data_IF_015336102661
#
_entry.id   IF_015336102661
#
_cell.length_a   1.000
_cell.length_b   1.000
_cell.length_c   1.000
_cell.angle_alpha   90.00
_cell.angle_beta   90.00
_cell.angle_gamma   90.00
#
_symmetry.space_group_name_H-M   'P 1'
#
loop_
_entity.id
_entity.type
_entity.pdbx_description
1 polymer ?
#
# COMPACT_ATOMS: atom_id res chain seq x y z
N UNK A 1 5.19 19.35 53.99
CA UNK A 1 5.38 19.09 52.36
C UNK A 1 3.54 18.53 52.70
N UNK A 2 2.62 18.81 51.98
CA UNK A 2 2.77 19.62 50.17
C UNK A 2 2.47 18.56 49.22
N UNK A 3 1.40 18.11 48.69
CA UNK A 3 0.23 18.68 48.48
C UNK A 3 -0.39 17.55 48.70
N UNK A 4 -2.06 17.67 48.85
CA UNK A 4 -3.24 17.10 48.60
C UNK A 4 -3.68 17.38 47.11
N UNK A 5 -4.04 16.71 46.08
CA UNK A 5 -5.22 17.22 44.92
C UNK A 5 -6.04 16.23 45.60
N UNK A 6 -7.92 16.47 45.59
CA UNK A 6 -9.20 15.99 45.49
C UNK A 6 -10.03 16.93 44.81
N UNK A 7 -10.78 16.15 43.98
CA UNK A 7 -11.79 17.02 43.09
C UNK A 7 -12.90 18.03 43.69
N UNK A 8 -13.72 18.87 43.24
CA UNK A 8 -14.69 18.99 42.29
C UNK A 8 -15.55 20.27 41.78
N UNK A 9 -15.64 20.51 40.68
CA UNK A 9 -17.15 21.24 40.51
C UNK A 9 -17.60 21.97 39.82
N UNK A 10 -18.28 22.41 38.73
CA UNK A 10 -19.52 23.34 38.01
C UNK A 10 -18.87 24.72 37.85
N UNK A 11 -19.91 25.02 37.16
CA UNK A 11 -20.92 26.31 36.22
C UNK A 11 -21.28 27.36 37.01
N UNK A 12 -20.95 29.05 36.53
CA UNK A 12 -21.96 28.95 35.45
C UNK A 12 -21.89 30.44 35.09
N UNK A 13 -22.19 31.09 33.88
CA UNK A 13 -23.13 31.94 33.58
C UNK A 13 -23.04 33.60 33.99
N UNK A 14 -22.56 34.46 32.74
CA UNK A 14 -24.08 35.59 32.39
C UNK A 14 -23.49 36.61 31.55
N UNK A 15 -23.92 37.16 30.80
CA UNK A 15 -24.83 37.82 29.56
C UNK A 15 -25.04 39.35 29.25
N UNK A 16 -24.98 38.95 28.34
CA UNK A 16 -26.27 40.37 27.12
C UNK A 16 -25.69 40.59 26.27
N UNK A 17 -26.45 41.18 25.37
CA UNK A 17 -27.20 41.09 24.29
C UNK A 17 -28.55 42.44 23.17
N UNK A 18 -28.01 42.99 22.39
CA UNK A 18 -28.22 43.68 21.76
C UNK A 18 -27.75 43.48 19.93
N UNK A 19 -28.18 43.44 18.92
CA UNK A 19 -29.52 43.73 18.15
C UNK A 19 -29.01 44.54 16.92
N UNK A 20 -29.69 44.59 16.06
CA UNK A 20 -30.21 43.17 15.26
C UNK A 20 -31.13 44.16 13.99
N UNK A 21 -30.90 43.51 12.85
CA UNK A 21 -31.79 43.84 11.66
C UNK A 21 -32.03 42.77 10.62
N UNK A 22 -32.87 42.82 9.39
CA UNK A 22 -33.40 41.89 8.37
C UNK A 22 -33.07 42.58 6.96
N UNK A 23 -32.55 41.74 6.13
CA UNK A 23 -33.37 40.50 5.20
C UNK A 23 -32.94 39.87 4.04
N UNK A 24 -33.22 38.68 3.88
CA UNK A 24 -33.31 38.12 2.85
C UNK A 24 -31.81 37.53 2.02
N UNK A 25 -32.20 35.83 1.62
CA UNK A 25 -31.93 35.41 0.31
C UNK A 25 -30.46 35.96 -0.45
N UNK A 26 -29.23 35.01 -0.39
CA UNK A 26 -29.66 33.43 -1.16
C UNK A 26 -28.51 32.11 -0.78
N UNK A 27 -28.40 31.48 -1.47
CA UNK A 27 -27.88 30.35 -1.19
C UNK A 27 -26.08 30.42 -1.32
N UNK A 28 -25.52 29.22 -0.86
CA UNK A 28 -24.10 29.24 -1.06
C UNK A 28 -22.64 29.50 -0.92
N UNK A 29 -21.96 29.44 -0.03
CA UNK A 29 -20.35 29.21 0.51
C UNK A 29 -20.53 28.40 1.99
N UNK A 30 -19.02 28.27 2.39
CA UNK A 30 -18.65 28.01 3.41
C UNK A 30 -18.71 26.50 3.91
N UNK A 31 -17.58 25.53 2.78
CA UNK A 31 -16.77 24.57 3.87
C UNK A 31 -15.30 24.92 4.15
N UNK A 32 -14.98 24.19 5.19
CA UNK A 32 -13.79 24.82 5.76
C UNK A 32 -12.91 24.06 4.80
N UNK A 33 -11.78 24.97 3.92
CA UNK A 33 -10.47 24.14 3.62
C UNK A 33 -9.67 23.92 5.13
N UNK A 34 -8.99 22.60 5.13
CA UNK A 34 -8.16 22.55 5.75
C UNK A 34 -6.93 22.33 5.37
N UNK A 35 -6.16 23.41 5.12
CA UNK A 35 -4.82 23.74 4.86
C UNK A 35 -4.07 23.73 5.90
N UNK A 36 -3.32 22.40 5.96
CA UNK A 36 -2.07 21.47 6.60
C UNK A 36 -1.52 21.30 5.94
N UNK A 37 -1.05 21.54 4.86
CA UNK A 37 0.14 21.19 3.27
C UNK A 37 1.55 21.63 4.06
N UNK A 38 1.72 20.40 4.76
CA UNK A 38 3.20 20.34 4.54
C UNK A 38 4.14 20.29 3.93
N UNK A 39 5.14 21.24 4.00
CA UNK A 39 5.95 21.71 2.50
C UNK A 39 6.20 20.64 1.77
N UNK A 40 6.16 19.96 0.34
CA UNK A 40 6.08 18.98 -0.28
C UNK A 40 7.63 19.16 -0.59
N UNK A 41 8.46 20.40 -0.55
CA UNK A 41 9.95 20.21 -0.89
C UNK A 41 10.59 19.92 0.72
N UNK A 42 10.20 20.16 2.06
CA UNK A 42 10.84 19.92 3.03
C UNK A 42 10.04 18.25 3.11
N UNK A 43 9.28 17.50 2.82
CA UNK A 43 9.18 16.34 2.96
C UNK A 43 10.25 15.69 1.94
N UNK A 44 10.53 16.40 0.59
CA UNK A 44 11.55 16.08 -0.42
C UNK A 44 12.90 15.91 0.31
N UNK A 45 13.28 17.42 0.97
CA UNK A 45 14.57 17.47 1.75
C UNK A 45 14.84 16.95 2.28
N UNK A 46 14.35 16.04 3.36
CA UNK A 46 14.53 14.59 4.00
C UNK A 46 15.37 13.01 2.99
N UNK A 47 15.20 13.19 1.96
CA UNK A 47 15.79 12.32 0.80
C UNK A 47 16.67 13.04 -0.15
N UNK A 48 17.23 14.52 -0.30
CA UNK A 48 17.78 15.03 -1.45
C UNK A 48 18.96 15.17 -1.51
N UNK A 49 19.98 15.25 -0.48
CA UNK A 49 21.03 15.26 -0.18
C UNK A 49 22.23 14.96 -1.01
N UNK A 50 21.72 14.02 -1.89
CA UNK A 50 22.58 12.91 -2.37
C UNK A 50 22.83 13.14 -3.93
N UNK A 51 21.41 13.59 -5.15
CA UNK A 51 21.01 13.36 -5.51
C UNK A 51 21.90 14.21 -6.98
N UNK A 52 22.08 15.19 -7.09
CA UNK A 52 22.86 15.71 -8.21
C UNK A 52 24.17 16.01 -8.25
N UNK A 53 24.59 16.08 -6.94
CA UNK A 53 26.38 16.49 -7.29
C UNK A 53 26.91 14.93 -7.76
N UNK A 54 26.27 13.82 -7.95
CA UNK A 54 26.49 12.33 -8.53
C UNK A 54 26.22 12.44 -10.02
N UNK A 55 25.14 12.86 -10.69
CA UNK A 55 25.02 12.64 -11.82
C UNK A 55 26.17 14.03 -12.89
N UNK A 56 26.31 14.59 -12.08
CA UNK A 56 27.50 15.58 -12.57
C UNK A 56 28.62 14.98 -12.93
N UNK A 57 29.00 14.05 -12.06
CA UNK A 57 30.13 13.48 -11.89
C UNK A 57 29.87 12.03 -12.74
N UNK A 58 29.37 11.71 -12.84
CA UNK A 58 28.55 10.36 -14.16
C UNK A 58 28.50 10.97 -15.22
N UNK A 59 27.72 11.88 -15.90
CA UNK A 59 28.39 12.39 -17.33
C UNK A 59 29.62 12.77 -17.31
N UNK A 60 30.16 12.98 -16.54
CA UNK A 60 32.13 13.38 -16.96
C UNK A 60 32.64 12.41 -17.46
N UNK A 61 31.94 11.22 -17.03
CA UNK A 61 32.79 9.65 -18.10
C UNK A 61 32.37 9.53 -19.47
N UNK A 62 31.43 10.29 -19.82
CA UNK A 62 31.11 10.30 -21.39
C UNK A 62 31.95 10.68 -22.24
N UNK A 63 33.01 11.24 -22.01
CA UNK A 63 34.26 11.82 -22.81
C UNK A 63 35.33 11.57 -23.24
N UNK A 64 35.15 10.22 -23.13
CA UNK A 64 36.65 9.44 -23.41
C UNK A 64 36.74 9.11 -25.35
N UNK A 65 36.95 9.98 -26.01
CA UNK A 65 37.51 9.86 -27.14
C UNK A 65 38.03 11.26 -27.67
N UNK A 66 39.69 10.99 -27.15
CA UNK A 66 40.78 11.63 -27.65
C UNK A 66 40.84 13.57 -28.01
N UNK A 67 41.08 14.21 -27.25
CA UNK A 67 41.71 15.36 -27.23
C UNK A 67 42.25 15.84 -25.65
N UNK A 68 43.43 16.22 -25.86
CA UNK A 68 44.31 17.07 -24.43
C UNK A 68 45.12 17.87 -24.58
N UNK A 69 44.60 18.95 -24.05
CA UNK A 69 45.79 19.83 -23.63
C UNK A 69 45.41 20.69 -22.79
N UNK A 70 46.37 21.67 -21.90
CA UNK A 70 46.05 21.73 -20.17
C UNK A 70 46.00 22.84 -19.82
N UNK A 71 46.06 23.31 -18.00
CA UNK A 71 46.12 24.13 -17.41
C UNK A 71 45.19 25.69 -17.29
N UNK A 72 44.56 26.34 -16.52
CA UNK A 72 45.45 26.40 -15.51
C UNK A 72 44.36 26.89 -14.18
N UNK A 73 45.39 26.39 -12.83
CA UNK A 73 44.49 26.86 -11.49
C UNK A 73 45.33 28.16 -11.07
N UNK A 74 44.30 28.92 -10.30
CA UNK A 74 44.55 30.05 -9.37
C UNK A 74 43.60 30.20 -8.29
N UNK A 75 43.81 30.38 -7.46
CA UNK A 75 43.11 30.53 -6.07
C UNK A 75 43.26 32.11 -5.59
N UNK A 76 42.03 32.37 -4.32
CA UNK A 76 42.33 33.72 -3.35
C UNK A 76 40.99 34.28 -3.37
N UNK A 77 39.95 34.72 -3.09
CA UNK A 77 40.10 35.00 -1.38
C UNK A 77 40.35 37.01 -1.61
N UNK A 78 39.53 37.02 -0.65
CA UNK A 78 38.98 38.49 -0.20
C UNK A 78 37.69 39.41 -0.47
N UNK A 79 37.01 39.30 0.69
CA UNK A 79 35.71 40.25 0.70
C UNK A 79 36.30 41.34 1.78
N UNK A 80 35.40 42.48 1.98
CA UNK A 80 34.15 43.51 1.02
C UNK A 80 34.64 44.73 1.24
N UNK A 81 33.33 45.51 0.43
CA UNK A 81 33.27 46.49 1.11
C UNK A 81 31.63 47.03 0.55
N UNK A 82 31.00 47.91 0.74
CA UNK A 82 30.22 48.93 0.97
C UNK A 82 29.83 49.90 -0.52
N UNK A 83 28.43 49.55 -0.58
CA UNK A 83 27.39 50.53 -1.42
C UNK A 83 27.69 52.06 -0.88
N UNK A 84 27.30 53.26 -1.50
CA UNK A 84 25.61 53.69 -1.87
C UNK A 84 25.17 53.82 -3.25
N UNK A 85 23.86 53.79 -3.38
CA UNK A 85 22.42 54.55 -2.94
C UNK A 85 23.20 55.90 -3.33
N UNK A 86 22.27 57.09 -4.18
CA UNK A 86 20.70 56.79 -4.66
C UNK A 86 20.76 57.46 -5.60
N UNK A 87 19.03 57.42 -6.65
CA UNK A 87 18.73 58.46 -7.05
C UNK A 87 18.97 59.40 -8.10
N UNK A 88 18.33 59.79 -9.38
CA UNK A 88 17.30 60.45 -9.29
C UNK A 88 16.83 60.80 -11.02
N UNK A 89 15.32 60.80 -11.43
CA UNK A 89 14.47 61.35 -12.17
C UNK A 89 15.34 61.57 -13.40
N UNK A 90 14.26 62.16 -14.72
CA UNK A 90 13.17 61.42 -15.32
C UNK A 90 13.06 62.13 -17.04
N UNK A 91 12.15 61.70 -17.30
CA UNK A 91 11.09 62.57 -18.22
C UNK A 91 12.00 62.60 -19.87
N UNK A 92 11.80 61.85 -20.79
CA UNK A 92 10.84 62.31 -22.00
C UNK A 92 11.50 62.39 -23.02
N UNK A 93 11.21 61.89 -24.80
CA UNK A 93 10.73 62.66 -25.70
C UNK A 93 11.81 62.24 -26.86
N UNK A 94 11.11 61.87 -28.19
CA UNK A 94 12.47 62.66 -29.28
C UNK A 94 11.98 61.34 -30.61
N UNK A 95 11.17 60.91 -31.32
CA UNK A 95 11.53 60.61 -32.67
C UNK A 95 12.44 59.66 -33.00
N UNK A 96 11.43 58.71 -33.53
CA UNK A 96 11.81 58.21 -35.12
C UNK A 96 13.09 57.80 -35.74
N UNK A 97 13.71 56.78 -35.74
CA UNK A 97 13.85 56.12 -37.44
C UNK A 97 13.93 54.38 -37.56
N UNK A 98 13.61 53.95 -38.25
CA UNK A 98 14.00 52.74 -38.86
C UNK A 98 14.96 52.87 -39.49
N UNK A 99 16.06 51.43 -38.72
CA UNK A 99 17.16 50.48 -39.78
C UNK A 99 16.78 49.17 -39.55
N UNK A 100 17.01 48.36 -40.12
CA UNK A 100 17.14 46.90 -39.98
C UNK A 100 18.14 46.83 -39.43
N UNK A 101 18.53 45.93 -38.14
CA UNK A 101 19.40 45.29 -37.71
C UNK A 101 19.21 44.00 -37.68
N UNK A 102 19.97 43.14 -38.12
CA UNK A 102 20.12 41.63 -38.62
C UNK A 102 20.22 40.69 -36.82
N UNK A 103 19.27 40.95 -35.83
CA UNK A 103 19.47 40.06 -34.50
C UNK A 103 19.72 38.54 -34.66
N UNK A 104 21.36 38.01 -35.00
CA UNK A 104 21.31 36.65 -34.81
C UNK A 104 20.78 35.99 -33.30
N UNK A 105 19.68 34.92 -33.61
CA UNK A 105 19.01 34.41 -32.96
C UNK A 105 20.33 34.13 -31.61
N UNK A 106 20.90 34.14 -30.85
CA UNK A 106 21.87 33.37 -30.07
C UNK A 106 21.17 31.84 -30.08
N UNK A 107 21.92 30.40 -30.19
CA UNK A 107 21.65 29.46 -30.89
C UNK A 107 21.54 28.64 -29.46
N UNK A 108 20.22 29.01 -29.13
CA UNK A 108 19.60 27.78 -27.81
C UNK A 108 20.20 26.20 -28.21
N UNK A 109 21.05 25.99 -27.82
CA UNK A 109 22.06 24.63 -28.08
C UNK A 109 21.37 23.41 -27.61
N UNK A 110 20.09 23.16 -27.97
CA UNK A 110 19.01 22.42 -27.62
C UNK A 110 19.85 20.68 -27.56
N UNK A 111 20.46 20.19 -26.81
CA UNK A 111 20.72 18.89 -26.87
C UNK A 111 20.06 17.68 -27.14
N UNK A 112 20.25 16.90 -27.94
CA UNK A 112 19.04 16.11 -28.91
C UNK A 112 18.35 15.51 -28.28
N UNK A 113 17.30 15.80 -27.70
CA UNK A 113 16.49 14.83 -27.21
C UNK A 113 16.19 13.52 -27.69
N UNK A 114 17.19 12.59 -26.70
CA UNK A 114 17.05 10.92 -27.11
C UNK A 114 15.87 10.38 -27.15
N UNK A 115 15.41 9.71 -28.36
CA UNK A 115 14.50 9.24 -28.79
C UNK A 115 14.03 8.48 -27.73
N UNK A 116 12.38 8.54 -27.56
CA UNK A 116 11.83 7.22 -26.35
C UNK A 116 11.31 5.96 -27.55
N UNK A 117 11.51 5.02 -26.48
CA UNK A 117 10.66 3.49 -27.23
C UNK A 117 9.47 3.84 -27.26
N UNK A 118 8.52 3.55 -28.26
CA UNK A 118 7.14 2.59 -28.32
C UNK A 118 6.49 2.05 -27.08
N UNK A 119 7.71 1.26 -26.40
CA UNK A 119 6.96 0.29 -25.87
C UNK A 119 8.44 -0.14 -24.37
N UNK A 120 8.19 -0.20 -23.52
CA UNK A 120 8.98 -0.55 -22.25
C UNK A 120 9.43 -1.49 -22.53
N UNK A 121 9.04 -3.31 -23.63
CA UNK A 121 9.84 -4.01 -24.22
C UNK A 121 10.74 -4.13 -25.00
N UNK A 122 10.32 -2.75 -25.85
CA UNK A 122 11.21 -2.47 -26.86
C UNK A 122 13.01 -1.89 -26.80
N UNK A 123 12.32 -0.91 -24.82
CA UNK A 123 13.44 -0.14 -24.35
C UNK A 123 14.19 -1.14 -23.51
N UNK A 124 13.67 -2.56 -23.29
CA UNK A 124 14.48 -3.75 -22.08
C UNK A 124 15.18 -4.14 -23.52
N UNK A 125 15.15 -4.59 -24.33
CA UNK A 125 15.76 -5.29 -25.96
C UNK A 125 16.83 -4.46 -26.08
N UNK A 126 16.73 -3.28 -25.95
CA UNK A 126 17.54 -2.07 -26.56
C UNK A 126 19.16 -2.27 -25.71
N UNK A 127 18.70 -2.96 -24.11
CA UNK A 127 19.66 -2.62 -23.25
C UNK A 127 20.51 -3.74 -23.57
N UNK A 128 22.10 -3.82 -24.07
CA UNK A 128 23.28 -4.24 -24.27
C UNK A 128 23.30 -4.73 -22.47
N UNK A 129 23.61 -6.10 -22.31
CA UNK A 129 24.01 -6.45 -20.88
C UNK A 129 25.22 -6.19 -20.58
N UNK A 130 26.08 -6.62 -21.35
CA UNK A 130 27.49 -6.63 -21.62
C UNK A 130 28.08 -5.20 -20.92
N UNK A 131 27.48 -4.29 -21.67
CA UNK A 131 27.82 -2.62 -21.82
C UNK A 131 27.20 -2.31 -20.61
N UNK A 132 26.08 -2.65 -19.58
CA UNK A 132 25.49 -2.38 -18.49
C UNK A 132 26.59 -3.08 -17.25
N UNK A 133 26.81 -4.50 -17.39
CA UNK A 133 27.91 -5.16 -16.30
C UNK A 133 29.09 -3.92 -16.31
N UNK A 134 29.57 -3.77 -17.66
CA UNK A 134 31.02 -2.71 -17.80
C UNK A 134 30.56 -2.01 -17.05
N UNK A 135 29.67 -0.90 -17.65
CA UNK A 135 29.48 0.22 -16.86
C UNK A 135 29.46 0.31 -15.33
N UNK A 136 28.60 -1.05 -14.63
CA UNK A 136 28.61 -1.16 -13.19
C UNK A 136 30.11 -1.61 -12.48
N UNK A 137 30.82 -2.13 -13.43
CA UNK A 137 32.03 -2.87 -12.86
C UNK A 137 33.31 -1.37 -12.62
N UNK A 138 33.00 -0.62 -13.57
CA UNK A 138 33.35 0.47 -13.77
C UNK A 138 33.28 1.14 -12.27
N UNK A 139 32.23 2.06 -11.89
CA UNK A 139 31.52 2.26 -11.05
C UNK A 139 32.43 1.71 -9.54
N UNK A 140 31.96 -0.12 -9.82
CA UNK A 140 32.14 -0.71 -8.39
C UNK A 140 33.73 -0.49 -8.21
N UNK A 141 35.06 -0.45 -8.59
CA UNK A 141 35.69 0.04 -8.68
C UNK A 141 36.29 0.93 -8.27
N UNK A 142 35.80 2.24 -8.73
CA UNK A 142 35.63 3.68 -8.21
C UNK A 142 34.98 4.00 -7.01
N UNK A 143 34.36 3.21 -6.71
CA UNK A 143 33.35 3.69 -5.41
C UNK A 143 33.89 2.45 -4.41
N UNK A 144 34.96 2.04 -4.90
CA UNK A 144 35.58 0.67 -3.37
C UNK A 144 34.35 -0.49 -2.93
N UNK A 145 33.35 -0.83 -3.47
CA UNK A 145 32.29 -2.05 -3.63
C UNK A 145 31.45 -1.17 -2.37
N UNK A 146 31.36 0.06 -2.86
CA UNK A 146 30.00 0.84 -2.14
C UNK A 146 28.62 -0.23 -3.09
N UNK A 147 28.11 -0.79 -2.61
CA UNK A 147 26.64 -1.09 -2.65
C UNK A 147 25.71 -0.44 -2.79
N UNK A 148 25.81 0.37 -2.37
CA UNK A 148 24.55 2.00 -2.06
C UNK A 148 24.90 2.65 -3.83
N UNK A 149 25.95 2.85 -3.92
CA UNK A 149 26.42 3.66 -4.85
C UNK A 149 26.57 2.50 -6.08
N UNK A 150 26.78 1.17 -6.17
CA UNK A 150 26.10 0.86 -7.89
C UNK A 150 25.10 0.76 -7.60
N UNK A 151 23.99 0.46 -6.57
CA UNK A 151 22.52 0.22 -6.75
C UNK A 151 21.84 1.76 -7.39
N UNK A 152 22.53 3.10 -6.98
CA UNK A 152 22.38 4.18 -7.46
C UNK A 152 22.55 4.12 -8.96
N UNK A 153 23.97 4.04 -8.96
CA UNK A 153 24.29 4.34 -10.30
C UNK A 153 23.59 3.41 -11.65
N UNK A 154 22.90 1.58 -11.36
CA UNK A 154 22.15 0.75 -11.70
C UNK A 154 20.88 1.34 -12.08
N UNK A 155 20.21 2.40 -11.26
CA UNK A 155 19.13 2.29 -11.47
C UNK A 155 19.34 4.16 -12.32
N UNK A 156 20.35 4.68 -11.90
CA UNK A 156 20.63 5.70 -13.04
C UNK A 156 20.48 5.57 -14.20
N UNK A 157 21.17 4.38 -15.06
CA UNK A 157 21.65 4.01 -16.23
C UNK A 157 20.20 3.88 -16.86
N UNK A 158 19.23 2.64 -16.08
CA UNK A 158 18.10 2.44 -16.48
C UNK A 158 17.15 3.48 -16.58
N UNK A 159 17.12 4.36 -15.89
CA UNK A 159 16.58 5.43 -16.12
C UNK A 159 16.37 6.50 -17.38
N UNK A 160 17.98 6.25 -17.64
CA UNK A 160 18.46 7.00 -19.07
C UNK A 160 18.42 6.24 -20.00
N UNK A 161 18.04 4.94 -20.39
CA UNK A 161 18.20 4.10 -21.22
C UNK A 161 16.85 3.75 -21.49
N UNK A 162 15.50 3.67 -20.27
CA UNK A 162 14.25 3.43 -20.33
C UNK A 162 13.58 4.72 -20.34
N UNK A 163 13.21 5.15 -21.56
CA UNK A 163 12.52 6.39 -22.31
C UNK A 163 11.40 5.78 -22.49
N UNK A 164 10.13 5.69 -22.81
CA UNK A 164 9.12 5.53 -23.15
C UNK A 164 8.01 6.03 -22.99
N UNK A 165 7.44 6.79 -23.69
CA UNK A 165 5.98 7.88 -23.95
C UNK A 165 4.72 7.47 -23.17
N UNK A 166 4.39 7.91 -22.61
CA UNK A 166 3.03 7.95 -21.46
C UNK A 166 2.89 6.47 -20.50
N UNK A 167 4.16 5.89 -19.72
CA UNK A 167 3.94 4.60 -19.95
C UNK A 167 2.76 4.23 -18.26
N UNK A 168 1.61 2.85 -18.63
CA UNK A 168 0.52 2.96 -17.39
C UNK A 168 1.77 2.67 -16.18
N UNK A 169 0.94 3.78 -14.98
CA UNK A 169 1.31 3.23 -13.61
C UNK A 169 0.94 2.01 -13.05
N UNK A 170 0.44 0.96 -13.54
CA UNK A 170 0.26 -0.55 -13.27
C UNK A 170 0.66 -1.34 -14.24
N UNK A 171 0.57 -0.91 -15.27
CA UNK A 171 1.15 -2.14 -16.05
C UNK A 171 -0.31 -2.45 -17.12
N UNK A 172 -1.19 -2.53 -16.82
CA UNK A 172 -2.36 -2.84 -17.34
C UNK A 172 -2.53 -3.87 -18.11
N UNK A 173 -3.27 -4.86 -17.91
CA UNK A 173 -2.84 -5.95 -19.15
C UNK A 173 -1.73 -6.74 -19.24
N UNK A 174 -0.81 -6.31 -18.41
CA UNK A 174 0.69 -7.83 -18.08
C UNK A 174 0.43 -8.19 -17.61
N UNK A 175 1.13 -9.16 -17.19
CA UNK A 175 1.66 -10.43 -16.13
C UNK A 175 1.82 -9.40 -14.77
N UNK A 176 1.31 -9.98 -13.60
CA UNK A 176 2.26 -9.43 -11.80
C UNK A 176 3.60 -8.71 -12.06
N UNK A 177 4.49 -9.86 -12.52
CA UNK A 177 5.58 -9.79 -12.76
C UNK A 177 6.23 -9.27 -13.57
N UNK A 178 5.54 -8.70 -14.57
CA UNK A 178 6.40 -7.38 -15.80
C UNK A 178 6.55 -6.17 -14.75
N UNK A 179 7.52 -5.53 -15.27
CA UNK A 179 8.67 -6.18 -16.16
C UNK A 179 9.41 -6.69 -16.14
N UNK A 180 9.86 -7.03 -14.83
CA UNK A 180 10.60 -7.70 -14.29
C UNK A 180 11.49 -9.23 -14.43
N UNK A 181 10.22 -10.42 -14.99
CA UNK A 181 10.43 -11.31 -15.16
C UNK A 181 10.38 -11.60 -16.77
N UNK A 182 9.76 -10.48 -17.16
CA UNK A 182 9.65 -10.35 -18.92
C UNK A 182 10.89 -9.93 -19.98
N UNK A 183 11.69 -9.40 -19.15
CA UNK A 183 12.68 -8.62 -19.61
C UNK A 183 14.08 -9.89 -20.13
N UNK A 184 14.80 -9.76 -20.87
CA UNK A 184 15.79 -10.61 -21.58
C UNK A 184 16.95 -10.96 -20.21
N UNK A 185 16.80 -12.11 -20.14
CA UNK A 185 17.27 -13.35 -18.84
C UNK A 185 19.10 -12.67 -18.33
N UNK A 186 19.82 -11.83 -19.81
CA UNK A 186 21.36 -11.56 -18.86
C UNK A 186 21.09 -10.50 -18.69
N UNK A 187 20.30 -9.36 -19.24
CA UNK A 187 20.10 -7.80 -18.45
C UNK A 187 19.51 -8.73 -17.40
N UNK A 188 18.28 -9.26 -16.74
CA UNK A 188 18.09 -10.02 -15.62
C UNK A 188 19.40 -10.16 -14.89
N UNK A 189 20.11 -11.05 -15.10
CA UNK A 189 21.33 -11.73 -14.70
C UNK A 189 22.10 -10.79 -14.00
N UNK A 190 22.49 -9.50 -14.72
CA UNK A 190 23.12 -8.26 -14.45
C UNK A 190 22.87 -7.61 -13.21
N UNK A 191 21.34 -7.11 -13.26
CA UNK A 191 20.51 -6.48 -11.90
C UNK A 191 20.55 -7.28 -10.97
N UNK A 192 20.37 -8.65 -11.02
CA UNK A 192 20.30 -9.71 -9.69
C UNK A 192 21.82 -9.72 -8.69
N UNK A 193 22.53 -10.08 -9.87
CA UNK A 193 23.93 -9.67 -9.33
C UNK A 193 24.24 -8.12 -8.55
N UNK A 194 23.87 -7.66 -9.06
CA UNK A 194 23.94 -5.99 -8.25
C UNK A 194 23.40 -6.04 -7.04
N UNK A 195 21.90 -6.45 -6.77
CA UNK A 195 21.22 -6.62 -5.90
C UNK A 195 21.42 -8.10 -5.02
N UNK A 196 22.07 -9.19 -5.19
CA UNK A 196 22.59 -9.89 -4.51
C UNK A 196 23.84 -9.61 -3.28
N UNK A 197 24.83 -8.63 -4.46
CA UNK A 197 26.23 -8.74 -3.93
C UNK A 197 25.84 -7.23 -2.39
N UNK A 198 24.71 -6.49 -2.51
CA UNK A 198 23.81 -5.80 -1.86
C UNK A 198 23.29 -6.82 -0.45
N UNK A 199 23.65 -6.10 0.42
CA UNK A 199 23.03 -7.02 2.16
C UNK A 199 21.65 -6.24 2.06
N UNK A 200 21.28 -7.31 2.86
CA UNK A 200 19.39 -6.99 3.04
C UNK A 200 19.26 -5.26 3.56
N UNK A 201 19.85 -4.80 4.67
CA UNK A 201 20.08 -3.57 5.19
C UNK A 201 19.98 -2.57 4.33
N UNK A 202 21.10 -2.82 3.41
CA UNK A 202 21.32 -1.76 2.34
C UNK A 202 20.36 -1.31 1.32
N UNK A 203 19.72 -3.14 0.60
CA UNK A 203 18.58 -3.00 0.28
C UNK A 203 17.43 -1.93 0.46
N UNK A 204 17.15 -2.78 1.45
CA UNK A 204 15.92 -2.15 2.22
C UNK A 204 16.05 -0.72 2.63
N UNK A 205 17.14 -0.53 2.82
CA UNK A 205 17.05 1.48 2.78
C UNK A 205 17.23 2.32 1.40
N UNK A 206 17.85 0.97 0.52
CA UNK A 206 18.23 1.59 -1.30
C UNK A 206 16.27 1.89 -1.46
N UNK A 207 15.75 0.88 -1.08
CA UNK A 207 14.33 0.81 -1.20
C UNK A 207 13.27 2.03 -0.94
N UNK A 208 13.67 2.55 -0.06
CA UNK A 208 12.56 3.49 0.70
C UNK A 208 13.11 4.67 0.12
N UNK A 209 14.56 4.86 -0.33
CA UNK A 209 15.21 5.80 -0.80
C UNK A 209 14.77 5.79 -2.53
N UNK A 210 14.40 4.99 -3.35
CA UNK A 210 14.06 4.73 -4.35
C UNK A 210 12.76 5.24 -4.46
N UNK A 211 11.85 4.59 -3.62
CA UNK A 211 10.63 4.61 -3.88
C UNK A 211 10.39 6.38 -3.70
N UNK A 212 10.82 7.20 -2.93
CA UNK A 212 10.84 8.42 -2.86
C UNK A 212 11.22 9.72 -3.71
N UNK A 213 12.49 8.78 -4.68
CA UNK A 213 13.05 9.25 -5.93
C UNK A 213 12.03 9.18 -6.92
N UNK A 214 11.14 7.74 -6.58
CA UNK A 214 10.15 7.54 -8.12
C UNK A 214 9.50 8.46 -8.09
N UNK A 215 8.56 8.72 -6.88
CA UNK A 215 7.98 9.84 -6.89
C UNK A 215 8.29 11.45 -7.03
N UNK A 216 9.20 11.87 -6.66
CA UNK A 216 9.77 13.12 -7.35
C UNK A 216 10.30 13.36 -8.25
N UNK A 217 11.07 12.48 -8.73
CA UNK A 217 11.07 12.49 -10.67
C UNK A 217 9.74 12.50 -11.20
N UNK A 218 8.42 11.48 -10.96
CA UNK A 218 7.85 11.48 -11.70
C UNK A 218 6.47 12.84 -11.71
N UNK A 219 6.61 13.44 -10.51
CA UNK A 219 6.55 14.88 -10.15
C UNK A 219 7.16 15.97 -10.91
N UNK A 220 8.50 15.81 -11.08
CA UNK A 220 9.01 16.32 -12.11
C UNK A 220 9.37 16.21 -13.57
N UNK A 221 8.58 14.96 -14.14
CA UNK A 221 8.69 14.89 -15.21
C UNK A 221 9.51 14.36 -15.73
N UNK A 222 10.69 13.83 -14.60
CA UNK A 222 12.22 13.07 -15.14
C UNK A 222 11.87 11.32 -15.80
N UNK A 223 13.11 11.06 -15.76
CA UNK A 223 12.90 9.32 -16.70
C UNK A 223 12.46 8.75 -14.80
N UNK A 224 11.60 7.88 -14.77
CA UNK A 224 11.74 6.88 -13.46
C UNK A 224 11.43 5.70 -13.80
N UNK A 225 11.38 4.59 -15.07
CA UNK A 225 10.80 3.48 -15.28
C UNK A 225 12.32 2.47 -14.74
N UNK A 226 13.27 2.97 -14.63
CA UNK A 226 14.50 2.21 -13.82
C UNK A 226 14.05 2.30 -12.38
N UNK A 227 13.48 3.18 -11.83
CA UNK A 227 13.07 2.93 -10.27
C UNK A 227 12.02 2.20 -10.06
N UNK A 228 11.20 2.25 -11.09
CA UNK A 228 10.10 0.74 -11.10
C UNK A 228 10.45 -0.45 -11.22
N UNK A 229 11.51 -0.42 -12.19
CA UNK A 229 12.37 -1.90 -12.37
C UNK A 229 12.87 -2.26 -11.16
N UNK A 230 14.07 -1.38 -10.52
CA UNK A 230 14.61 -1.57 -9.13
C UNK A 230 14.09 -2.18 -8.28
N UNK A 231 12.60 -1.40 -7.91
CA UNK A 231 11.38 -1.72 -6.29
C UNK A 231 11.13 -3.29 -7.21
N UNK A 232 10.60 -3.37 -8.22
CA UNK A 232 10.08 -4.38 -8.47
C UNK A 232 11.26 -6.04 -8.72
N UNK A 233 12.54 -5.77 -8.54
CA UNK A 233 13.57 -6.61 -8.91
C UNK A 233 13.81 -6.90 -6.94
N UNK A 234 14.21 -6.38 -6.51
CA UNK A 234 14.27 -5.91 -5.00
C UNK A 234 13.05 -6.69 -4.05
N UNK A 235 12.07 -6.33 -4.57
CA UNK A 235 10.66 -6.79 -4.06
C UNK A 235 10.55 -8.34 -4.05
N UNK A 236 10.79 -8.51 -5.37
CA UNK A 236 11.20 -9.73 -5.66
C UNK A 236 12.26 -11.26 -4.82
N UNK A 237 13.44 -10.60 -4.81
CA UNK A 237 14.49 -10.92 -3.83
C UNK A 237 14.61 -10.80 -2.29
N UNK A 238 13.95 -9.60 -1.63
CA UNK A 238 13.84 -8.95 -0.82
C UNK A 238 12.10 -8.44 -0.28
N UNK A 239 10.87 -9.44 -0.37
CA UNK A 239 9.86 -8.86 0.05
C UNK A 239 9.62 -7.78 0.99
N UNK A 240 10.17 -8.29 2.58
CA UNK A 240 10.14 -7.22 3.37
C UNK A 240 10.58 -5.90 3.69
N UNK A 241 11.24 -5.46 2.14
CA UNK A 241 11.79 -4.55 1.94
C UNK A 241 10.45 -3.43 1.50
N UNK A 242 9.11 -3.74 1.30
CA UNK A 242 7.97 -3.05 1.05
C UNK A 242 7.46 -2.70 1.98
N UNK A 243 7.66 -3.08 3.77
CA UNK A 243 7.19 -2.97 4.75
C UNK A 243 8.14 -2.64 5.63
N UNK A 244 9.33 -2.43 5.30
CA UNK A 244 10.30 -1.77 6.43
C UNK A 244 10.18 -0.39 6.67
N UNK A 245 9.55 0.01 6.06
CA UNK A 245 9.02 1.78 6.67
C UNK A 245 7.51 2.64 6.49
N UNK A 246 6.75 1.54 6.77
CA UNK A 246 4.84 1.70 6.48
C UNK A 246 4.86 2.59 6.84
N UNK A 247 5.17 3.50 8.16
CA UNK A 247 4.52 4.78 8.40
C UNK A 247 5.14 5.96 7.41
N UNK A 248 6.61 5.80 7.06
CA UNK A 248 6.26 6.93 6.02
C UNK A 248 6.81 6.59 4.91
N UNK A 249 6.44 5.59 4.47
CA UNK A 249 5.42 5.13 2.71
C UNK A 249 4.09 5.96 2.82
N UNK A 250 3.21 5.41 4.23
CA UNK A 250 1.78 6.38 4.09
C UNK A 250 2.20 7.62 3.98
N UNK A 251 3.09 8.23 4.77
CA UNK A 251 3.31 9.50 4.56
C UNK A 251 3.23 9.97 3.06
N UNK A 252 4.56 9.31 2.33
CA UNK A 252 4.50 9.49 0.66
C UNK A 252 3.42 9.72 0.02
N UNK A 253 2.89 8.33 0.39
CA UNK A 253 1.63 7.86 -0.25
C UNK A 253 0.15 9.20 -0.17
N UNK A 254 0.22 9.80 0.87
CA UNK A 254 -0.53 10.85 1.49
C UNK A 254 -0.59 12.07 0.62
N UNK A 255 1.24 12.39 0.65
CA UNK A 255 1.58 13.68 -0.07
C UNK A 255 1.03 13.34 -1.81
N UNK A 256 0.70 12.64 -2.27
CA UNK A 256 0.87 12.21 -4.00
C UNK A 256 -0.66 11.55 -4.38
N UNK A 257 -1.18 11.40 -2.99
CA UNK A 257 -2.43 10.66 -2.97
C UNK A 257 -3.90 11.49 -4.36
N UNK A 258 -3.40 12.82 -4.74
CA UNK A 258 -4.10 13.75 -5.66
C UNK A 258 -3.24 13.74 -6.61
N UNK A 259 -2.56 13.29 -7.19
CA UNK A 259 -1.75 12.74 -8.21
C UNK A 259 -1.69 10.89 -8.82
N UNK A 260 -2.88 10.52 -9.31
CA UNK A 260 -3.13 9.47 -9.47
C UNK A 260 -2.45 8.54 -9.85
N UNK A 261 -1.44 9.07 -10.94
CA UNK A 261 -0.46 8.48 -11.63
C UNK A 261 0.84 7.92 -10.77
N UNK A 262 1.34 9.04 -9.85
CA UNK A 262 2.14 8.77 -8.83
C UNK A 262 1.60 7.65 -7.71
N UNK A 263 0.81 8.08 -7.12
CA UNK A 263 -0.17 7.44 -5.96
C UNK A 263 -0.13 5.54 -7.00
N UNK A 264 -0.69 5.44 -8.19
CA UNK A 264 -1.03 4.51 -8.26
C UNK A 264 0.38 3.72 -8.48
N UNK A 265 1.23 4.49 -9.02
CA UNK A 265 2.82 3.38 -9.17
C UNK A 265 3.76 3.32 -7.59
N UNK A 266 3.60 4.45 -6.85
CA UNK A 266 3.54 3.48 -4.98
C UNK A 266 3.20 2.55 -4.75
N UNK A 267 1.40 2.69 -5.16
CA UNK A 267 0.70 1.38 -4.40
C UNK A 267 1.37 0.18 -5.24
N UNK A 268 1.52 0.05 -6.26
CA UNK A 268 2.32 -1.11 -7.17
C UNK A 268 3.27 -0.96 -6.92
N UNK A 269 4.14 -0.39 -6.59
CA UNK A 269 5.47 -1.16 -6.28
C UNK A 269 5.78 -1.50 -4.91
N UNK A 270 4.95 -0.95 -3.62
CA UNK A 270 4.64 -1.75 -2.25
C UNK A 270 4.23 -2.59 -2.55
N UNK A 271 2.81 -2.76 -3.37
CA UNK A 271 2.39 -4.05 -3.36
C UNK A 271 3.41 -5.20 -3.92
N UNK A 272 4.37 -5.14 -4.32
CA UNK A 272 5.36 -6.02 -5.40
C UNK A 272 5.94 -7.06 -4.67
N UNK A 273 6.11 -7.03 -2.94
CA UNK A 273 6.37 -8.10 -1.97
C UNK A 273 5.19 -8.97 -1.80
N UNK A 274 3.99 -8.82 -2.28
CA UNK A 274 2.65 -9.54 -1.92
C UNK A 274 2.80 -10.40 -2.69
N UNK A 275 3.19 -10.33 -3.79
CA UNK A 275 3.20 -11.44 -5.07
C UNK A 275 4.42 -12.59 -4.55
N UNK A 276 4.84 -12.58 -3.55
CA UNK A 276 6.17 -13.50 -3.11
C UNK A 276 5.88 -13.79 -1.56
N UNK A 277 5.46 -13.05 -1.03
CA UNK A 277 5.36 -13.06 0.46
C UNK A 277 3.84 -13.34 1.24
N UNK A 278 2.62 -13.31 1.10
CA UNK A 278 1.45 -13.44 1.66
C UNK A 278 1.10 -12.08 2.78
N UNK A 279 2.17 -12.62 4.03
CA UNK A 279 1.74 -11.55 5.42
C UNK A 279 2.78 -10.33 4.76
N UNK A 280 3.32 -9.94 4.07
CA UNK A 280 4.18 -8.60 3.24
C UNK A 280 3.00 -8.35 2.54
N UNK A 281 2.29 -8.54 1.89
CA UNK A 281 0.87 -8.41 0.80
C UNK A 281 0.00 -7.66 1.72
N UNK A 282 -0.45 -8.80 2.82
CA UNK A 282 -1.36 -8.16 3.49
C UNK A 282 -0.94 -6.70 4.59
N UNK A 283 -0.10 -6.79 4.79
CA UNK A 283 0.38 -5.78 5.72
C UNK A 283 0.58 -4.64 4.68
N UNK A 284 1.03 -4.33 3.77
CA UNK A 284 0.96 -3.49 2.70
C UNK A 284 -0.31 -2.85 2.23
N UNK A 285 -1.46 -4.14 1.80
CA UNK A 285 -2.61 -3.92 1.72
C UNK A 285 -3.48 -2.96 2.81
N UNK A 286 -3.46 -3.44 4.47
CA UNK A 286 -3.94 -2.84 5.31
C UNK A 286 -3.40 -1.38 5.86
N UNK A 287 -1.96 -1.30 5.85
CA UNK A 287 -1.79 0.10 6.60
C UNK A 287 -1.43 0.96 4.96
N UNK A 288 -0.85 0.77 3.74
CA UNK A 288 -0.91 0.88 2.55
C UNK A 288 -2.18 1.21 1.52
N UNK A 289 -3.28 0.28 1.43
CA UNK A 289 -3.94 0.42 0.21
C UNK A 289 -5.72 0.72 0.95
N UNK A 290 -5.89 -0.04 2.46
CA UNK A 290 -7.01 0.20 2.77
C UNK A 290 -7.48 2.09 3.02
N UNK A 291 -6.50 2.82 3.59
CA UNK A 291 -6.78 4.21 3.66
C UNK A 291 -7.46 5.20 2.44
N UNK A 292 -6.59 4.43 1.11
CA UNK A 292 -7.40 4.97 -0.19
C UNK A 292 -7.88 4.28 -0.91
N UNK A 293 -8.42 3.48 -0.37
CA UNK A 293 -9.32 2.29 -1.05
C UNK A 293 -11.09 2.55 -1.57
N UNK A 294 -11.51 3.99 -0.78
CA UNK A 294 -12.47 4.06 -0.91
C UNK A 294 -12.34 5.36 -1.93
N UNK A 295 -11.70 5.99 -2.24
CA UNK A 295 -11.14 6.61 -3.49
C UNK A 295 -11.56 6.16 -4.81
N UNK A 296 -12.09 6.60 -6.12
CA UNK A 296 -12.53 6.41 -6.82
C UNK A 296 -11.40 5.66 -8.30
N UNK A 297 -9.87 6.52 -7.69
CA UNK A 297 -9.32 6.43 -8.32
C UNK A 297 -7.67 5.37 -8.50
N UNK A 298 -8.45 4.68 -7.06
CA UNK A 298 -7.67 3.32 -6.46
C UNK A 298 -8.57 2.36 -6.16
N UNK A 299 -9.65 2.57 -5.64
CA UNK A 299 -10.46 1.68 -5.64
C UNK A 299 -10.30 -0.02 -5.99
N UNK A 300 -10.33 0.43 -7.81
CA UNK A 300 -9.77 -0.81 -8.46
C UNK A 300 -9.13 -1.60 -8.20
N UNK A 301 -7.56 -1.33 -8.50
CA UNK A 301 -7.01 -1.41 -8.04
C UNK A 301 -6.40 -2.37 -6.98
N UNK A 302 -7.01 -1.27 -5.50
CA UNK A 302 -6.44 -1.75 -4.16
C UNK A 302 -7.36 -3.17 -4.13
N UNK A 303 -8.82 -3.69 -4.07
CA UNK A 303 -9.75 -4.63 -4.63
C UNK A 303 -9.49 -6.05 -4.84
N UNK A 304 -8.64 -5.56 -6.56
CA UNK A 304 -8.12 -6.64 -7.54
C UNK A 304 -6.82 -7.24 -6.92
N UNK A 305 -5.88 -6.35 -5.97
CA UNK A 305 -4.41 -6.66 -5.26
C UNK A 305 -4.49 -7.87 -4.28
N UNK A 306 -5.55 -7.44 -3.22
CA UNK A 306 -5.55 -8.46 -2.25
C UNK A 306 -6.35 -9.64 -2.40
N UNK A 307 -7.32 -9.89 -3.56
CA UNK A 307 -8.25 -11.01 -4.06
C UNK A 307 -7.04 -11.70 -4.71
N UNK A 308 -6.08 -11.05 -5.17
CA UNK A 308 -5.08 -11.84 -5.91
C UNK A 308 -3.92 -12.55 -5.22
N UNK A 309 -3.30 -11.46 -4.45
CA UNK A 309 -2.49 -11.98 -3.39
C UNK A 309 -2.91 -13.38 -2.69
N UNK A 310 -4.22 -13.63 -2.52
CA UNK A 310 -4.85 -14.38 -1.59
C UNK A 310 -5.58 -15.72 -3.09
N UNK A 311 -5.96 -15.12 -3.76
CA UNK A 311 -5.92 -16.26 -5.01
C UNK A 311 -4.46 -16.87 -5.40
N UNK A 312 -3.29 -16.44 -4.99
CA UNK A 312 -2.30 -17.06 -5.76
C UNK A 312 -1.28 -17.96 -4.14
N UNK A 313 -1.53 -17.77 -3.37
CA UNK A 313 -1.07 -18.05 -1.54
C UNK A 313 -2.12 -18.73 -1.40
N UNK A 314 -2.78 -19.94 -1.93
CA UNK A 314 -3.41 -20.35 -1.43
C UNK A 314 -3.05 -21.84 -0.69
N UNK A 315 -1.82 -22.12 -0.71
CA UNK A 315 -1.29 -22.99 -0.05
C UNK A 315 -0.22 -22.74 1.06
N UNK A 316 -0.01 -21.46 1.12
CA UNK A 316 0.75 -20.49 2.20
C UNK A 316 -0.17 -20.71 3.78
N UNK A 317 0.68 -20.95 4.43
CA UNK A 317 0.07 -20.74 5.99
C UNK A 317 0.16 -19.66 6.83
N UNK A 318 -0.94 -18.47 7.20
CA UNK A 318 -1.09 -17.33 7.47
C UNK A 318 -0.20 -17.25 8.42
N UNK A 319 0.84 -16.45 8.81
CA UNK A 319 1.26 -16.32 10.39
C UNK A 319 0.81 -15.18 11.06
N UNK A 320 -0.40 -14.56 11.05
CA UNK A 320 -1.26 -13.42 11.13
C UNK A 320 -1.74 -14.03 13.08
N UNK A 321 -1.24 -13.06 13.94
CA UNK A 321 -2.66 -12.98 15.03
C UNK A 321 -3.92 -12.62 14.90
N UNK A 322 -4.74 -13.20 15.59
CA UNK A 322 -5.93 -12.96 16.16
C UNK A 322 -6.59 -11.66 16.09
N UNK A 323 -6.04 -10.60 16.42
CA UNK A 323 -6.04 -9.02 15.90
C UNK A 323 -6.13 -8.57 14.15
N UNK A 324 -4.53 -9.16 13.91
CA UNK A 324 -4.52 -8.86 13.18
C UNK A 324 -5.61 -9.05 11.95
N UNK A 325 -6.03 -10.44 12.09
CA UNK A 325 -6.99 -11.12 10.85
C UNK A 325 -8.16 -9.89 11.26
N UNK A 326 -8.81 -10.27 12.26
CA UNK A 326 -10.39 -9.64 12.38
C UNK A 326 -9.53 -8.10 12.19
N UNK A 327 -8.95 -7.80 12.25
CA UNK A 327 -8.70 -6.09 11.49
C UNK A 327 -8.66 -6.26 10.42
N UNK A 328 -8.35 -7.10 9.09
CA UNK A 328 -8.12 -6.87 7.64
C UNK A 328 -9.60 -7.67 7.45
N UNK A 329 -9.98 -8.84 8.39
CA UNK A 329 -11.42 -8.80 8.15
C UNK A 329 -12.83 -7.91 8.09
N UNK A 330 -12.59 -7.05 8.56
CA UNK A 330 -13.21 -5.89 8.88
C UNK A 330 -12.93 -4.69 7.84
N UNK A 331 -11.81 -4.56 7.18
CA UNK A 331 -11.25 -3.82 6.31
C UNK A 331 -11.88 -4.19 4.84
N UNK A 332 -12.27 -5.75 4.49
CA UNK A 332 -12.88 -6.34 3.43
C UNK A 332 -14.36 -6.50 3.86
N UNK A 333 -14.74 -6.48 4.69
CA UNK A 333 -16.01 -6.13 5.14
C UNK A 333 -17.11 -5.04 5.39
N UNK A 334 -16.13 -3.93 5.61
CA UNK A 334 -17.48 -2.51 6.46
C UNK A 334 -17.78 -2.28 4.96
N UNK A 335 -17.22 -2.49 3.42
CA UNK A 335 -17.63 -1.34 2.72
C UNK A 335 -19.07 -1.23 2.37
N UNK A 336 -19.19 -0.14 2.23
CA UNK A 336 -20.80 0.40 1.38
C UNK A 336 -21.35 0.04 0.54
N UNK A 337 -20.47 -0.51 -0.17
CA UNK A 337 -21.01 -0.87 -1.40
C UNK A 337 -20.54 -2.50 -1.78
N UNK A 338 -20.94 -3.62 -2.12
CA UNK A 338 -21.28 -5.05 -2.44
C UNK A 338 -19.47 -4.47 -3.66
N UNK A 339 -18.36 -5.34 -3.22
CA UNK A 339 -17.68 -5.20 -4.12
C UNK A 339 -16.96 -6.91 -3.99
N UNK A 340 -17.16 -7.67 -5.24
CA UNK A 340 -16.76 -9.17 -5.24
C UNK A 340 -15.32 -9.49 -5.23
N UNK A 341 -14.60 -8.60 -5.65
CA UNK A 341 -13.04 -8.82 -4.92
C UNK A 341 -13.18 -8.72 -3.63
N UNK A 342 -13.34 -8.13 -3.06
CA UNK A 342 -13.56 -8.08 -1.21
C UNK A 342 -14.20 -8.89 -0.49
N UNK A 343 -15.42 -9.91 -0.94
CA UNK A 343 -16.27 -10.49 -0.85
C UNK A 343 -15.40 -11.56 -0.64
N UNK A 344 -14.63 -12.25 -2.28
CA UNK A 344 -14.46 -13.39 -2.42
C UNK A 344 -12.57 -13.47 -2.10
N UNK A 345 -12.33 -12.18 -1.20
CA UNK A 345 -10.53 -11.86 -0.80
C UNK A 345 -11.29 -12.17 0.84
N UNK A 346 -12.15 -11.97 1.28
CA UNK A 346 -12.64 -11.96 2.15
C UNK A 346 -12.60 -13.81 2.87
N UNK A 347 -13.92 -14.18 2.12
CA UNK A 347 -13.48 -16.02 2.24
C UNK A 347 -12.27 -16.31 2.22
N UNK A 348 -11.96 -16.08 1.15
CA UNK A 348 -10.20 -16.74 0.96
C UNK A 348 -9.21 -16.24 2.27
N UNK A 349 -9.27 -15.50 2.94
CA UNK A 349 -8.61 -15.08 4.04
C UNK A 349 -9.32 -15.55 5.35
N UNK A 350 -10.32 -15.90 5.31
CA UNK A 350 -10.94 -17.07 6.39
C UNK A 350 -10.58 -18.24 6.39
N UNK A 351 -10.87 -19.01 5.24
CA UNK A 351 -10.30 -20.35 5.00
C UNK A 351 -8.85 -20.64 4.94
N UNK A 352 -8.07 -19.32 4.83
CA UNK A 352 -6.40 -19.67 4.92
C UNK A 352 -6.42 -19.29 6.21
N UNK A 353 -6.82 -18.45 7.30
CA UNK A 353 -6.70 -18.54 8.31
C UNK A 353 -7.20 -19.51 9.32
N UNK A 354 -8.17 -20.21 9.10
CA UNK A 354 -9.05 -21.83 10.08
C UNK A 354 -7.62 -23.02 9.45
N UNK A 355 -7.71 -23.07 8.42
CA UNK A 355 -6.90 -24.25 7.79
C UNK A 355 -5.10 -23.94 8.27
N UNK A 356 -4.68 -22.72 8.94
CA UNK A 356 -3.59 -22.27 9.47
C UNK A 356 -2.86 -22.73 10.69
N UNK A 357 -4.61 -22.51 11.61
CA UNK A 357 -4.43 -22.36 12.57
C UNK A 357 -3.65 -23.54 13.57
N UNK A 358 -2.79 -24.31 14.33
CA UNK A 358 -2.52 -25.27 14.99
C UNK A 358 -3.96 -26.18 15.75
N UNK A 359 -4.61 -25.28 15.82
CA UNK A 359 -6.21 -26.12 16.61
C UNK A 359 -7.03 -25.19 16.22
N UNK A 360 -8.03 -26.07 15.75
CA UNK A 360 -9.24 -24.86 14.75
C UNK A 360 -10.53 -24.71 15.76
N UNK A 361 -10.32 -25.80 17.22
CA UNK A 361 -10.88 -25.23 18.27
C UNK A 361 -10.71 -23.61 18.84
N UNK A 362 -9.42 -23.73 19.20
CA UNK A 362 -9.02 -22.38 19.82
C UNK A 362 -9.41 -21.38 18.56
N UNK A 363 -9.15 -21.54 17.25
CA UNK A 363 -9.69 -20.18 16.50
C UNK A 363 -11.57 -20.61 16.86
N UNK A 364 -12.13 -21.48 17.19
CA UNK A 364 -13.39 -20.98 17.09
C UNK A 364 -13.61 -20.32 18.22
N UNK A 365 -13.14 -20.53 19.51
CA UNK A 365 -13.25 -19.80 20.80
C UNK A 365 -12.82 -17.97 20.53
N UNK A 366 -12.11 -17.75 19.46
CA UNK A 366 -11.54 -16.49 19.24
C UNK A 366 -12.81 -15.88 18.26
N UNK A 367 -12.92 -16.64 17.33
CA UNK A 367 -14.20 -16.23 16.43
C UNK A 367 -15.80 -16.10 16.90
N UNK A 368 -15.95 -16.88 17.46
CA UNK A 368 -17.13 -16.66 18.58
C UNK A 368 -17.02 -15.61 19.23
N UNK A 369 -16.38 -15.45 19.83
CA UNK A 369 -16.42 -14.16 20.98
C UNK A 369 -16.40 -12.63 20.10
N UNK A 370 -15.51 -12.94 19.22
CA UNK A 370 -15.53 -11.67 18.08
C UNK A 370 -16.71 -11.62 17.26
N UNK A 371 -17.80 -12.22 17.31
CA UNK A 371 -18.76 -12.07 16.36
C UNK A 371 -19.16 -10.96 15.70
N UNK A 372 -19.48 -9.72 17.03
CA UNK A 372 -19.86 -8.25 17.07
C UNK A 372 -18.70 -7.17 16.36
N UNK A 373 -17.42 -7.95 16.17
CA UNK A 373 -16.18 -6.96 15.85
C UNK A 373 -16.76 -7.15 14.41
N UNK A 374 -17.32 -7.31 13.50
CA UNK A 374 -17.45 -7.95 12.22
C UNK A 374 -18.73 -7.63 11.78
N UNK A 375 -18.72 -6.25 10.80
CA UNK A 375 -20.11 -5.62 10.45
C UNK A 375 -20.72 -6.51 9.66
N UNK A 376 -20.61 -7.49 8.96
CA UNK A 376 -21.04 -9.08 8.14
C UNK A 376 -20.97 -10.11 8.94
N UNK A 377 -21.21 -10.72 9.81
CA UNK A 377 -20.64 -11.48 10.62
C UNK A 377 -21.10 -12.88 10.00
N UNK A 378 -21.55 -13.05 8.71
CA UNK A 378 -21.38 -14.06 7.70
C UNK A 378 -20.28 -14.28 7.65
N UNK A 379 -19.52 -13.61 7.52
CA UNK A 379 -17.92 -14.38 7.29
C UNK A 379 -17.30 -14.70 8.59
N UNK A 380 -17.51 -14.51 9.82
CA UNK A 380 -17.31 -15.15 10.98
C UNK A 380 -17.97 -16.92 10.79
N UNK A 381 -19.10 -16.50 10.51
CA UNK A 381 -20.43 -18.06 10.62
C UNK A 381 -19.69 -19.07 10.03
N UNK A 382 -19.20 -18.32 8.37
CA UNK A 382 -18.29 -19.15 7.72
C UNK A 382 -17.05 -19.93 8.40
N UNK A 383 -16.10 -18.81 8.87
CA UNK A 383 -15.47 -19.29 9.99
C UNK A 383 -15.27 -20.45 11.16
N UNK A 384 -16.60 -20.16 11.51
CA UNK A 384 -17.07 -21.25 12.45
C UNK A 384 -17.78 -22.62 11.91
N UNK A 385 -18.22 -22.59 11.06
CA UNK A 385 -18.57 -23.70 10.16
C UNK A 385 -17.21 -24.31 9.92
N UNK A 386 -16.25 -23.88 9.57
CA UNK A 386 -14.69 -24.53 8.89
C UNK A 386 -14.08 -25.19 10.10
N UNK A 387 -14.32 -24.10 11.38
CA UNK A 387 -13.35 -24.87 12.48
C UNK A 387 -14.40 -25.97 12.92
N UNK A 388 -15.81 -26.27 12.69
CA UNK A 388 -15.78 -27.17 13.20
C UNK A 388 -16.19 -28.34 12.39
N UNK A 389 -15.95 -28.45 11.01
CA UNK A 389 -15.24 -29.78 10.43
C UNK A 389 -13.63 -29.37 10.24
N UNK A 390 -13.13 -29.13 10.81
CA UNK A 390 -11.21 -29.45 10.39
C UNK A 390 -11.15 -30.12 11.65
N UNK A 391 -11.88 -29.48 13.46
CA UNK A 391 -11.55 -29.96 14.84
C UNK A 391 -13.50 -30.44 14.97
N UNK A 392 -13.57 -31.90 15.18
CA UNK A 392 -14.42 -32.12 16.92
C UNK A 392 -14.97 -31.67 17.41
N UNK A 393 -13.43 -31.26 18.49
CA UNK A 393 -13.37 -29.95 19.57
C UNK A 393 -13.70 -29.22 19.50
N UNK A 394 -13.90 -28.40 18.73
CA UNK A 394 -14.83 -26.80 18.00
C UNK A 394 -16.63 -26.94 18.48
N UNK A 395 -17.26 -28.15 18.27
CA UNK A 395 -18.28 -28.36 18.26
C UNK A 395 -18.80 -28.67 20.54
N UNK A 396 -17.66 -29.49 20.88
CA UNK A 396 -17.75 -29.38 22.32
C UNK A 396 -17.36 -28.58 22.61
N UNK A 397 -16.43 -27.20 22.06
CA UNK A 397 -16.60 -25.52 22.72
C UNK A 397 -17.55 -24.80 22.68
N UNK A 398 -18.23 -25.05 21.48
CA UNK A 398 -19.33 -24.46 21.25
C UNK A 398 -20.48 -25.09 22.48
N UNK A 399 -20.59 -26.15 22.56
CA UNK A 399 -21.69 -26.62 23.45
C UNK A 399 -21.27 -26.19 24.91
N UNK A 400 -19.87 -25.82 25.49
CA UNK A 400 -19.54 -24.89 26.57
C UNK A 400 -19.97 -23.55 26.65
N UNK A 401 -19.76 -22.71 25.55
CA UNK A 401 -20.59 -21.51 25.23
C UNK A 401 -21.82 -21.46 25.36
N UNK A 402 -22.94 -22.43 24.52
CA UNK A 402 -24.29 -22.48 24.25
C UNK A 402 -25.03 -21.64 25.18
N UNK A 403 -25.03 -22.27 26.74
CA UNK A 403 -26.31 -21.74 27.44
C UNK A 403 -26.21 -20.44 27.71
N UNK A 404 -25.07 -19.85 27.29
CA UNK A 404 -24.82 -18.09 27.78
C UNK A 404 -24.85 -17.16 25.85
N UNK A 405 -25.16 -17.97 25.10
CA UNK A 405 -24.99 -17.23 23.86
C UNK A 405 -26.17 -17.91 23.23
N UNK A 406 -27.15 -17.97 23.15
CA UNK A 406 -28.22 -19.01 22.94
C UNK A 406 -28.55 -17.88 21.59
N UNK A 407 -29.00 -16.65 21.53
CA UNK A 407 -28.87 -16.20 20.01
C UNK A 407 -28.10 -15.74 19.18
N UNK A 408 -26.61 -15.80 20.06
CA UNK A 408 -25.28 -16.06 18.98
C UNK A 408 -25.79 -17.72 18.02
N UNK A 409 -26.33 -18.29 19.34
CA UNK A 409 -26.10 -20.06 18.86
C UNK A 409 -27.18 -19.74 17.59
N UNK A 410 -28.33 -18.86 17.74
CA UNK A 410 -29.60 -19.40 17.05
C UNK A 410 -28.94 -18.81 15.38
N UNK A 411 -28.72 -17.42 16.00
CA UNK A 411 -27.56 -16.80 13.99
C UNK A 411 -26.82 -17.44 13.61
N UNK A 412 -25.77 -18.52 14.23
CA UNK A 412 -24.70 -19.47 13.19
C UNK A 412 -25.54 -20.57 13.04
N UNK A 413 -26.53 -21.44 14.08
CA UNK A 413 -27.81 -22.22 13.55
C UNK A 413 -28.37 -22.04 12.22
N UNK A 414 -28.92 -20.64 12.13
CA UNK A 414 -29.67 -20.26 10.67
C UNK A 414 -28.72 -19.82 9.74
N UNK A 415 -27.83 -19.70 9.78
CA UNK A 415 -26.65 -19.43 8.94
C UNK A 415 -26.21 -20.86 8.03
N UNK A 416 -25.97 -21.60 9.03
CA UNK A 416 -25.78 -23.13 8.68
C UNK A 416 -26.63 -24.09 7.68
N UNK A 417 -27.90 -23.58 8.58
CA UNK A 417 -28.89 -24.17 7.73
C UNK A 417 -29.49 -23.64 6.52
N UNK A 418 -29.21 -22.38 6.04
CA UNK A 418 -30.05 -21.67 4.80
C UNK A 418 -28.27 -21.23 3.98
N UNK A 419 -27.06 -21.02 4.33
CA UNK A 419 -25.87 -21.27 3.68
C UNK A 419 -26.08 -21.99 2.65
N UNK A 420 -25.98 -21.34 1.23
CA UNK A 420 -25.33 -22.20 0.14
C UNK A 420 -24.45 -22.84 0.24
N UNK A 421 -22.86 -22.85 1.17
CA UNK A 421 -21.77 -23.19 1.08
C UNK A 421 -21.76 -24.55 1.49
N UNK A 422 -20.77 -25.24 0.75
CA UNK A 422 -20.51 -26.61 0.36
C UNK A 422 -20.24 -27.35 1.81
N UNK A 423 -19.32 -26.30 2.37
CA UNK A 423 -18.94 -26.84 3.93
C UNK A 423 -20.10 -26.65 5.16
N UNK A 424 -21.03 -25.46 4.86
CA UNK A 424 -22.40 -26.09 5.82
C UNK A 424 -23.26 -26.80 5.54
N UNK A 425 -23.19 -27.20 4.36
CA UNK A 425 -24.04 -28.95 3.97
C UNK A 425 -23.23 -30.07 4.71
N UNK A 426 -21.77 -30.04 4.32
CA UNK A 426 -21.34 -31.06 4.30
C UNK A 426 -21.34 -31.74 6.22
N UNK A 427 -21.02 -30.57 7.05
CA UNK A 427 -20.97 -30.40 8.17
C UNK A 427 -22.30 -31.39 8.93
N UNK A 428 -23.37 -31.38 8.31
CA UNK A 428 -24.99 -32.25 8.97
C UNK A 428 -24.60 -33.54 8.73
N UNK A 429 -23.69 -34.32 7.55
CA UNK A 429 -23.30 -35.55 7.64
C UNK A 429 -22.33 -35.97 8.74
N UNK A 430 -22.15 -34.99 9.58
CA UNK A 430 -20.59 -35.32 10.11
C UNK A 430 -21.27 -35.78 11.66
N UNK A 431 -20.86 -36.78 12.40
CA UNK A 431 -21.24 -37.55 13.54
C UNK A 431 -20.85 -36.84 14.66
N UNK A 432 -20.09 -35.88 14.81
CA UNK A 432 -19.85 -34.79 16.23
C UNK A 432 -20.49 -34.01 16.32
N UNK A 433 -21.29 -33.48 14.81
CA UNK A 433 -22.19 -32.07 14.52
C UNK A 433 -23.12 -32.51 15.21
N UNK A 434 -23.72 -33.85 14.42
CA UNK A 434 -25.03 -34.37 14.61
C UNK A 434 -25.27 -34.52 16.06
N UNK A 435 -24.96 -35.11 16.64
CA UNK A 435 -24.20 -35.06 18.43
C UNK A 435 -24.34 -34.36 18.97
N UNK A 436 -23.71 -33.07 18.46
CA UNK A 436 -23.74 -31.51 19.19
C UNK A 436 -25.24 -31.30 18.97
N UNK A 437 -25.66 -31.14 17.99
CA UNK A 437 -27.32 -30.90 17.83
C UNK A 437 -28.43 -31.70 18.64
N UNK A 438 -28.01 -33.27 19.06
CA UNK A 438 -28.82 -33.56 19.90
C UNK A 438 -28.25 -33.48 21.55
N UNK A 439 -27.26 -32.96 21.70
CA UNK A 439 -26.86 -32.55 23.04
C UNK A 439 -27.42 -31.14 23.09
N UNK A 440 -27.47 -29.74 22.32
CA UNK A 440 -28.05 -28.71 22.49
C UNK A 440 -30.05 -28.86 22.57
N UNK A 441 -30.02 -29.67 22.04
CA UNK A 441 -31.50 -30.36 22.06
C UNK A 441 -32.02 -30.24 23.74
N UNK A 442 -31.56 -31.60 24.14
CA UNK A 442 -31.39 -31.73 25.43
C UNK A 442 -31.32 -30.42 26.51
N UNK A 443 -30.32 -30.38 26.43
CA UNK A 443 -29.90 -28.47 26.95
C UNK A 443 -31.18 -27.37 26.42
N UNK A 444 -31.81 -27.66 25.43
CA UNK A 444 -32.87 -26.71 25.37
C UNK A 444 -34.77 -27.48 26.41
N UNK A 445 -34.24 -28.70 26.19
CA UNK A 445 -35.69 -29.43 26.90
C UNK A 445 -35.67 -28.50 28.13
N UNK A 446 -34.33 -28.91 28.84
CA UNK A 446 -34.21 -28.56 30.47
C UNK A 446 -34.35 -27.13 30.68
N UNK A 447 -34.11 -26.15 29.38
CA UNK A 447 -34.20 -24.44 29.91
C UNK A 447 -35.86 -24.39 29.78
N UNK A 448 -36.47 -24.89 28.52
CA UNK A 448 -37.72 -24.76 28.57
C UNK A 448 -38.45 -25.05 30.33
N UNK A 449 -38.06 -26.75 30.08
CA UNK A 449 -38.52 -27.12 31.74
C UNK A 449 -38.38 -26.42 32.93
N UNK A 450 -37.34 -25.56 33.12
CA UNK A 450 -36.65 -24.68 34.59
C UNK A 450 -37.40 -23.19 33.99
N UNK A 451 -38.89 -23.14 33.31
CA UNK A 451 -39.15 -21.61 32.98
C UNK A 451 -38.43 -20.39 32.88
N UNK A 452 -37.26 -20.86 32.00
CA UNK A 452 -36.51 -19.66 31.53
C UNK A 452 -36.94 -19.89 29.86
N UNK A 453 -37.85 -19.48 29.91
CA UNK A 453 -38.72 -19.46 28.44
C UNK A 453 -38.01 -18.04 27.59
N UNK A 454 -37.65 -18.40 26.61
CA UNK A 454 -37.09 -17.23 25.96
C UNK A 454 -37.25 -17.09 24.26
N UNK A 455 -37.84 -16.27 23.33
CA UNK A 455 -37.92 -16.38 22.39
C UNK A 455 -37.01 -17.23 21.26
N UNK A 456 -36.10 -16.98 21.74
CA UNK A 456 -34.72 -17.45 20.78
C UNK A 456 -34.56 -18.96 21.02
N UNK A 457 -34.45 -19.51 22.44
CA UNK A 457 -34.94 -21.19 22.68
C UNK A 457 -35.98 -21.55 22.13
N UNK A 458 -37.02 -20.89 21.62
CA UNK A 458 -38.17 -21.71 20.80
C UNK A 458 -37.50 -21.57 19.74
N UNK A 459 -37.18 -20.87 19.10
CA UNK A 459 -36.47 -21.05 17.37
C UNK A 459 -35.43 -21.53 17.29
N UNK A 460 -34.27 -21.63 18.22
CA UNK A 460 -33.24 -22.88 17.80
C UNK A 460 -34.02 -24.38 17.96
N UNK A 461 -35.02 -24.59 19.06
CA UNK A 461 -35.76 -25.99 18.81
C UNK A 461 -36.39 -26.42 17.42
N UNK A 462 -36.83 -25.02 16.85
CA UNK A 462 -37.28 -25.09 15.36
C UNK A 462 -36.68 -25.43 14.59
N UNK A 463 -35.51 -24.80 14.47
CA UNK A 463 -34.65 -24.87 13.33
C UNK A 463 -33.73 -26.50 13.21
N UNK A 464 -33.59 -27.25 14.37
CA UNK A 464 -33.29 -28.07 14.92
C UNK A 464 -34.33 -29.44 13.90
N UNK A 465 -35.39 -29.45 14.66
CA UNK A 465 -36.68 -29.97 13.82
C UNK A 465 -36.70 -30.24 12.37
N UNK A 466 -36.48 -28.71 11.41
CA UNK A 466 -36.13 -28.62 9.92
C UNK A 466 -36.06 -29.80 9.54
N UNK A 467 -34.62 -30.56 10.11
CA UNK A 467 -33.26 -30.84 9.28
C UNK A 467 -33.87 -32.30 9.79
N UNK A 468 -34.42 -32.80 11.36
CA UNK A 468 -34.90 -33.73 10.92
C UNK A 468 -36.01 -34.75 10.48
N UNK A 469 -36.72 -33.97 9.31
CA UNK A 469 -37.64 -34.04 8.38
C UNK A 469 -36.74 -34.39 7.02
N UNK A 470 -35.40 -34.17 6.79
CA UNK A 470 -34.34 -34.36 5.57
C UNK A 470 -33.47 -35.42 6.03
N UNK A 471 -33.43 -36.56 6.82
CA UNK A 471 -32.50 -37.52 6.96
C UNK A 471 -33.60 -38.70 6.80
#
# INVERSE_FOLDING_TARGET
MVSDWEVVGKQKKTRKQTGGDKKSQNASEGTPKIEDTVDMDEICSLYADVKDDLLAKFNGFKDANGKVEPKRNASNGGKPTATPVRDTQLAASGSKNEQKVNNQKDGDSKQPVKPAYRSLDAALRAISAPDLHSQLTAVNVSFKDNHLMLLKALTGILNDKLRVDEPDPLYSNKPTSYPYRSMPAELRAVIDECIGKSNEENVKYFYDLTLSNLASDMNKGMPHLGHKLILQAIAVHYPTACINNLARNAILRNSYQNRNNIGLSLLWALGQGGYGELDVGLKVWQDIMVPVMELKNYNQFTSEYVQHILKQHRSQKLGLGGSEFLTILSSLTTQPKPCRELDEAAQLLVERYVFSAPKASATFAMLFKNISFITRPEMIYYGLALCLLEDPESAAMWLGLYRQNVETSLAILHYLNTSNQKYCSKLFYEDHFTKFLSDVEKINQGMLQSRKKTEELESVTKVLKVRDIVF
#
